data_IF_972965589317
#
_entry.id   IF_972965589317
#
_cell.length_a   1.000
_cell.length_b   1.000
_cell.length_c   1.000
_cell.angle_alpha   90.00
_cell.angle_beta   90.00
_cell.angle_gamma   90.00
#
_symmetry.space_group_name_H-M   'P 1'
#
loop_
_entity.id
_entity.type
_entity.pdbx_description
1 polymer ?
#
# COMPACT_ATOMS: atom_id res chain seq x y z
N UNK A 1 -13.04 13.95 -1.45
CA UNK A 1 -12.62 12.50 -1.55
C UNK A 1 -11.06 12.86 -1.36
N UNK A 2 -10.40 11.75 -0.64
CA UNK A 2 -9.22 11.40 -0.41
C UNK A 2 -8.63 10.41 -2.34
N UNK A 3 -8.02 10.94 -2.71
CA UNK A 3 -7.18 9.85 -3.28
C UNK A 3 -5.98 9.23 -2.70
N UNK A 4 -5.66 7.77 -2.69
CA UNK A 4 -4.39 7.21 -1.99
C UNK A 4 -3.85 6.43 -3.59
N UNK A 5 -2.97 6.74 -3.62
CA UNK A 5 -1.72 6.24 -4.73
C UNK A 5 -0.58 5.62 -4.12
N UNK A 6 -0.61 4.08 -4.76
CA UNK A 6 0.50 3.58 -4.36
C UNK A 6 1.31 2.97 -5.36
N UNK A 7 2.37 3.36 -5.50
CA UNK A 7 3.57 2.73 -6.66
C UNK A 7 4.48 2.53 -6.29
N UNK A 8 4.09 0.70 -6.93
CA UNK A 8 5.05 -0.23 -6.97
C UNK A 8 6.50 -0.27 -7.96
N UNK A 9 7.10 -1.32 -7.83
CA UNK A 9 7.73 -1.66 -8.79
C UNK A 9 6.73 -1.87 -10.51
N UNK A 10 6.25 -2.95 -10.25
CA UNK A 10 5.24 -3.56 -11.27
C UNK A 10 3.82 -3.06 -11.60
N UNK A 11 2.91 -2.56 -10.14
CA UNK A 11 1.80 -1.73 -10.09
C UNK A 11 1.41 -0.44 -10.08
N UNK A 12 1.01 0.74 -10.14
CA UNK A 12 1.06 1.29 -9.72
C UNK A 12 -1.11 1.56 -9.21
N UNK A 13 -1.37 1.62 -7.78
CA UNK A 13 -2.89 1.46 -7.17
C UNK A 13 -3.05 2.55 -7.13
N UNK A 14 -4.25 3.09 -7.55
CA UNK A 14 -5.34 3.79 -7.73
C UNK A 14 -6.44 3.74 -6.15
N UNK A 15 -6.49 4.26 -4.94
CA UNK A 15 -7.78 4.15 -4.26
C UNK A 15 -8.44 5.67 -4.09
N UNK A 16 -9.90 5.54 -4.31
CA UNK A 16 -10.69 6.16 -3.70
C UNK A 16 -11.30 6.18 -2.65
N UNK A 17 -11.27 7.38 -1.68
CA UNK A 17 -12.17 7.21 -0.09
C UNK A 17 -12.86 8.23 0.01
N UNK A 18 -14.22 7.85 0.46
CA UNK A 18 -15.11 9.11 1.04
C UNK A 18 -14.95 8.55 2.22
N UNK A 19 -14.74 9.62 3.29
CA UNK A 19 -14.21 9.32 4.71
C UNK A 19 -13.17 8.09 4.87
N UNK A 20 -13.78 7.05 5.10
CA UNK A 20 -12.66 5.58 5.54
C UNK A 20 -13.45 4.43 4.42
N UNK A 21 -14.49 5.24 3.41
CA UNK A 21 -14.96 3.99 2.50
C UNK A 21 -14.36 4.13 1.47
N UNK A 22 -13.67 2.94 1.32
CA UNK A 22 -12.84 2.58 -0.37
C UNK A 22 -14.34 2.53 -1.55
N UNK A 23 -14.41 4.00 -2.10
CA UNK A 23 -15.59 4.18 -2.69
C UNK A 23 -14.91 3.58 -4.87
N UNK A 24 -13.62 3.53 -4.89
CA UNK A 24 -13.05 3.11 -6.06
C UNK A 24 -11.42 2.82 -5.78
N UNK A 25 -10.97 1.72 -6.81
CA UNK A 25 -9.94 1.58 -6.76
C UNK A 25 -9.07 0.95 -8.42
N UNK A 26 -8.33 1.36 -8.76
CA UNK A 26 -8.08 1.23 -10.23
C UNK A 26 -6.58 0.21 -10.20
N UNK A 27 -5.90 -0.57 -10.62
CA UNK A 27 -4.50 -0.94 -10.96
C UNK A 27 -4.50 -0.66 -12.10
N UNK A 28 -2.91 -0.03 -12.51
CA UNK A 28 -2.01 0.09 -13.25
C UNK A 28 -0.73 -0.52 -14.21
N UNK A 29 -0.21 -1.23 -14.82
CA UNK A 29 1.13 -1.20 -14.61
C UNK A 29 1.91 -0.19 -14.58
N UNK A 30 2.78 -0.38 -14.03
CA UNK A 30 3.79 0.94 -13.37
C UNK A 30 4.74 1.23 -14.87
N UNK A 31 4.60 2.53 -15.38
CA UNK A 31 5.73 2.72 -16.29
C UNK A 31 6.18 4.03 -15.95
N UNK A 32 7.75 4.16 -15.79
CA UNK A 32 9.03 4.62 -15.10
C UNK A 32 8.98 6.01 -15.97
N UNK A 33 8.86 5.66 -17.32
CA UNK A 33 8.81 6.71 -18.58
C UNK A 33 7.81 7.46 -19.02
N UNK A 34 6.39 7.24 -18.27
CA UNK A 34 5.22 8.01 -18.35
C UNK A 34 5.44 9.43 -17.96
N UNK A 35 4.85 10.35 -18.76
CA UNK A 35 4.19 11.54 -18.01
C UNK A 35 3.31 11.95 -17.14
N UNK A 36 3.64 13.33 -16.76
CA UNK A 36 2.45 13.18 -15.63
C UNK A 36 1.01 13.52 -16.31
N UNK A 37 1.02 13.76 -17.86
CA UNK A 37 -0.07 14.09 -18.58
C UNK A 37 -0.87 12.97 -18.97
N UNK A 38 0.51 11.63 -19.36
CA UNK A 38 -0.14 10.40 -19.64
C UNK A 38 -1.20 10.04 -17.82
N UNK A 39 -0.83 9.98 -17.22
CA UNK A 39 -1.38 9.75 -15.43
C UNK A 39 -2.08 10.23 -15.31
N UNK A 40 -2.03 11.77 -15.50
CA UNK A 40 -3.42 12.79 -15.44
C UNK A 40 -4.42 12.26 -16.13
N UNK A 41 -4.31 12.36 -17.86
CA UNK A 41 -5.35 12.06 -18.44
C UNK A 41 -5.95 10.74 -18.19
N UNK A 42 -5.19 9.46 -18.16
CA UNK A 42 -5.09 8.09 -17.88
C UNK A 42 -6.72 8.00 -16.30
N UNK A 43 -5.75 9.03 -15.25
CA UNK A 43 -6.53 9.02 -14.38
C UNK A 43 -8.14 9.80 -14.11
N UNK A 44 -7.98 10.93 -14.96
CA UNK A 44 -9.42 11.73 -15.24
C UNK A 44 -10.17 10.81 -15.82
N UNK A 45 -9.59 10.21 -16.81
CA UNK A 45 -11.01 9.01 -17.52
C UNK A 45 -11.48 7.91 -16.85
N UNK A 46 -10.56 7.11 -16.14
CA UNK A 46 -11.04 6.46 -15.14
C UNK A 46 -12.09 6.74 -13.85
N UNK A 47 -11.95 7.86 -12.91
CA UNK A 47 -12.65 9.01 -12.59
C UNK A 47 -14.32 9.07 -13.33
N UNK A 48 -13.88 9.51 -14.07
CA UNK A 48 -14.94 9.94 -15.53
C UNK A 48 -15.79 8.91 -15.61
N UNK A 49 -15.06 7.64 -15.74
CA UNK A 49 -16.28 6.60 -16.13
C UNK A 49 -16.55 5.45 -15.06
N UNK A 50 -16.19 6.16 -13.55
CA UNK A 50 -16.89 6.04 -12.43
C UNK A 50 -17.91 6.84 -11.75
N UNK A 51 -17.62 7.64 -12.81
CA UNK A 51 -19.20 8.99 -12.53
C UNK A 51 -18.56 9.78 -11.43
N UNK A 52 -17.57 10.10 -11.28
CA UNK A 52 -16.39 10.95 -9.94
C UNK A 52 -16.29 12.05 -11.07
N UNK A 53 -16.53 13.36 -10.71
CA UNK A 53 -15.70 14.33 -10.76
C UNK A 53 -14.17 14.95 -10.56
N UNK A 54 -13.45 15.15 -11.23
CA UNK A 54 -11.92 15.55 -10.68
C UNK A 54 -12.13 16.58 -9.24
N UNK A 55 -13.05 17.73 -9.36
CA UNK A 55 -13.06 18.49 -8.34
C UNK A 55 -14.05 17.74 -6.81
N UNK A 56 -14.24 16.54 -7.10
CA UNK A 56 -14.65 15.89 -5.76
C UNK A 56 -13.34 15.44 -5.28
N UNK A 57 -12.25 15.24 -5.62
CA UNK A 57 -11.21 15.17 -5.35
C UNK A 57 -10.56 16.07 -4.84
N UNK A 58 -10.41 16.23 -3.40
CA UNK A 58 -9.88 16.86 -2.25
C UNK A 58 -8.42 16.99 -2.02
N UNK A 59 -7.69 16.25 -2.22
CA UNK A 59 -7.15 15.76 -1.26
C UNK A 59 -6.15 14.35 -2.07
N UNK A 60 -4.88 14.25 -1.98
CA UNK A 60 -4.03 13.58 -2.31
C UNK A 60 -2.41 12.83 -1.54
N UNK A 61 -2.64 11.58 -1.48
CA UNK A 61 -1.68 11.15 -0.65
C UNK A 61 -0.97 9.67 -1.10
N UNK A 62 0.23 9.44 -1.27
CA UNK A 62 1.56 9.22 -2.02
C UNK A 62 2.03 8.23 -1.35
N UNK A 63 2.25 6.69 -1.55
CA UNK A 63 3.49 5.97 -1.35
C UNK A 63 4.11 5.45 -2.46
N UNK A 64 5.78 5.39 -2.31
CA UNK A 64 6.20 5.08 -3.78
C UNK A 64 7.35 4.64 -3.06
N UNK A 65 8.08 3.18 -3.96
CA UNK A 65 9.29 2.55 -4.45
C UNK A 65 9.51 3.24 -5.67
N UNK A 66 9.49 3.58 -6.77
CA UNK A 66 9.70 3.71 -7.18
C UNK A 66 10.24 5.34 -7.70
N UNK A 67 11.16 6.24 -7.04
CA UNK A 67 11.56 7.45 -7.18
C UNK A 67 11.56 8.29 -8.05
N UNK A 68 11.62 7.65 -9.70
CA UNK A 68 11.35 8.20 -10.47
C UNK A 68 10.13 8.90 -10.91
N UNK A 69 8.81 8.47 -10.10
CA UNK A 69 7.57 8.86 -10.42
C UNK A 69 7.12 9.51 -9.48
N UNK A 70 7.32 9.71 -8.54
CA UNK A 70 7.22 10.87 -7.20
C UNK A 70 7.38 12.13 -7.93
N UNK A 71 8.03 12.65 -8.49
CA UNK A 71 7.97 14.42 -9.24
C UNK A 71 7.03 13.81 -10.53
N UNK A 72 6.74 13.11 -11.02
CA UNK A 72 5.20 12.66 -11.90
C UNK A 72 4.25 12.53 -11.39
N UNK A 73 4.32 11.97 -10.01
CA UNK A 73 2.91 12.34 -9.41
C UNK A 73 2.52 13.39 -8.95
N UNK A 74 3.45 13.94 -8.32
CA UNK A 74 3.37 15.26 -7.50
C UNK A 74 2.80 16.72 -9.06
N UNK A 75 3.54 16.33 -10.02
CA UNK A 75 3.09 17.39 -11.13
C UNK A 75 2.31 16.97 -11.91
N UNK A 76 1.41 15.02 -11.44
CA UNK A 76 -0.07 15.26 -11.76
C UNK A 76 -1.10 15.82 -11.18
N UNK A 77 -0.81 15.94 -9.63
CA UNK A 77 -1.46 16.28 -8.68
C UNK A 77 -1.98 17.78 -8.90
N UNK A 78 -0.75 18.70 -9.22
CA UNK A 78 -0.64 20.27 -9.41
C UNK A 78 -1.64 20.56 -10.63
N UNK A 79 -1.56 19.69 -11.70
CA UNK A 79 -1.92 20.20 -12.68
C UNK A 79 -3.05 20.18 -13.22
N UNK A 80 -3.50 18.85 -12.76
CA UNK A 80 -5.20 17.23 -12.76
C UNK A 80 -6.42 17.94 -12.04
N UNK A 81 -5.48 17.94 -10.82
CA UNK A 81 -6.16 18.02 -9.70
C UNK A 81 -5.90 19.08 -8.95
N UNK A 82 -5.26 20.16 -9.15
CA UNK A 82 -5.10 21.84 -8.22
C UNK A 82 -4.76 21.71 -6.82
N UNK A 83 -4.09 20.12 -6.40
CA UNK A 83 -3.93 20.24 -5.03
C UNK A 83 -2.60 19.34 -4.87
N UNK A 84 -1.70 19.53 -3.69
CA UNK A 84 -0.49 19.51 -3.38
C UNK A 84 -0.79 17.55 -2.72
N UNK A 85 0.38 17.04 -3.43
CA UNK A 85 0.28 15.84 -2.99
C UNK A 85 1.29 15.34 -1.75
N UNK A 86 0.15 15.17 -1.13
CA UNK A 86 1.06 14.43 0.70
C UNK A 86 2.15 13.03 0.21
N UNK A 87 3.39 13.58 0.29
CA UNK A 87 4.10 11.91 -0.29
C UNK A 87 4.53 11.73 1.15
N UNK A 88 4.67 9.97 1.60
CA UNK A 88 4.33 9.53 2.62
C UNK A 88 6.29 9.53 2.70
N UNK A 89 6.74 9.48 3.64
CA UNK A 89 8.07 9.58 4.52
C UNK A 89 8.34 9.24 5.94
N UNK A 90 9.30 8.63 6.00
CA UNK A 90 9.91 8.15 7.65
C UNK A 90 9.25 9.21 8.48
N UNK A 91 9.01 10.00 8.19
CA UNK A 91 9.28 11.57 9.02
C UNK A 91 7.95 12.09 9.04
N UNK A 92 6.65 11.14 8.45
CA UNK A 92 5.24 11.48 8.99
C UNK A 92 5.00 10.50 10.09
N UNK A 93 3.91 11.33 10.87
CA UNK A 93 3.35 10.55 11.90
C UNK A 93 2.78 9.27 11.72
N UNK A 94 2.97 8.49 12.36
CA UNK A 94 2.41 7.09 11.86
C UNK A 94 1.90 6.34 12.79
N UNK A 95 2.08 6.98 14.07
CA UNK A 95 2.25 6.07 15.75
C UNK A 95 2.91 5.13 15.83
N UNK A 96 3.66 4.93 14.88
CA UNK A 96 4.78 3.86 15.23
C UNK A 96 6.52 4.55 15.97
N UNK A 97 6.87 3.81 16.93
CA UNK A 97 8.20 3.57 16.61
C UNK A 97 9.28 2.81 15.93
N UNK A 98 9.83 3.74 14.92
CA UNK A 98 10.93 2.97 14.15
C UNK A 98 12.14 2.49 14.36
N UNK A 99 12.27 1.04 14.90
CA UNK A 99 12.93 0.37 15.32
C UNK A 99 14.10 0.01 14.69
N UNK A 100 14.70 0.67 13.47
CA UNK A 100 15.59 0.65 12.59
C UNK A 100 16.93 1.41 12.87
N UNK A 101 17.93 0.77 12.28
CA UNK A 101 19.04 1.61 12.29
C UNK A 101 19.33 2.81 11.13
N UNK A 102 18.53 2.61 10.12
CA UNK A 102 18.16 3.71 9.11
C UNK A 102 16.66 3.08 8.69
N UNK A 103 16.03 4.32 9.32
CA UNK A 103 14.85 4.50 8.90
C UNK A 103 14.19 4.57 7.34
N UNK A 104 15.48 5.53 7.21
CA UNK A 104 15.63 6.08 5.55
C UNK A 104 15.41 5.11 4.53
N UNK A 105 16.09 4.30 4.46
CA UNK A 105 15.90 2.34 3.82
C UNK A 105 14.63 2.06 3.49
N UNK A 106 13.80 2.18 4.55
CA UNK A 106 12.22 1.78 4.81
C UNK A 106 11.76 2.08 3.62
N UNK A 107 10.87 0.66 3.13
CA UNK A 107 10.05 1.20 1.86
C UNK A 107 8.88 1.52 1.99
N UNK A 108 8.38 2.58 1.60
CA UNK A 108 6.89 3.27 1.90
C UNK A 108 5.53 2.65 2.39
N UNK A 109 5.40 1.78 1.32
CA UNK A 109 4.68 0.78 1.60
C UNK A 109 5.12 -0.08 3.34
N UNK A 110 6.45 -0.38 3.46
CA UNK A 110 5.94 -1.53 4.63
C UNK A 110 5.80 -0.35 5.88
N UNK A 111 6.11 0.81 6.04
CA UNK A 111 5.52 2.08 6.99
C UNK A 111 4.27 1.73 6.85
N UNK A 112 3.34 2.46 5.82
CA UNK A 112 2.10 2.04 5.48
C UNK A 112 1.46 0.91 5.80
N UNK A 113 1.63 -0.29 5.40
CA UNK A 113 1.06 -1.38 5.77
C UNK A 113 0.90 -1.55 7.03
N UNK A 114 2.37 -1.37 7.93
CA UNK A 114 2.49 -1.52 9.25
C UNK A 114 1.89 -0.55 9.89
N UNK A 115 1.50 0.82 9.81
CA UNK A 115 0.66 1.84 10.21
C UNK A 115 -0.72 1.36 10.42
N UNK A 116 -1.10 0.79 9.69
CA UNK A 116 -2.33 0.13 8.98
C UNK A 116 -3.12 -0.93 9.76
N UNK A 117 -2.29 -2.41 9.51
CA UNK A 117 -1.94 -3.30 10.19
C UNK A 117 -2.40 -2.57 12.14
N UNK A 118 -1.16 -2.14 12.53
CA UNK A 118 -1.39 -1.87 14.07
C UNK A 118 -2.48 -1.28 14.48
N UNK A 119 -2.80 -0.23 13.75
CA UNK A 119 -4.31 1.09 14.15
C UNK A 119 -5.56 -0.29 14.09
N UNK A 120 -5.46 -1.17 12.97
CA UNK A 120 -6.69 -2.38 13.76
C UNK A 120 -6.63 -2.77 14.24
N UNK A 121 -5.47 -4.11 14.31
CA UNK A 121 -5.50 -5.10 15.34
C UNK A 121 -4.46 -4.76 16.85
N UNK A 122 -3.89 -4.01 16.88
CA UNK A 122 -3.18 -2.93 18.21
C UNK A 122 -2.66 -4.44 19.27
N UNK A 123 -2.17 -5.14 18.36
CA UNK A 123 -1.56 -6.52 18.96
C UNK A 123 -0.23 -6.58 18.31
N UNK A 124 1.05 -7.56 18.86
CA UNK A 124 2.20 -8.19 18.49
C UNK A 124 1.50 -8.67 16.48
N UNK A 125 2.46 -8.05 15.33
CA UNK A 125 2.06 -8.51 14.08
C UNK A 125 3.12 -8.72 13.16
N UNK A 126 2.70 -10.18 12.26
CA UNK A 126 3.95 -10.14 11.40
C UNK A 126 2.49 -9.46 9.83
N UNK A 127 3.31 -9.06 9.04
CA UNK A 127 2.61 -8.55 7.69
C UNK A 127 3.75 -9.12 6.63
N UNK A 128 3.29 -10.03 5.40
CA UNK A 128 3.55 -11.04 4.66
C UNK A 128 2.85 -10.02 3.43
N UNK A 129 3.63 -9.18 2.92
CA UNK A 129 3.17 -8.66 1.73
C UNK A 129 3.65 -9.75 0.29
N UNK A 130 2.93 -9.93 -0.30
CA UNK A 130 3.44 -11.01 -1.15
C UNK A 130 3.21 -9.93 -2.61
N UNK A 131 4.17 -9.47 -3.04
CA UNK A 131 4.56 -8.76 -4.13
C UNK A 131 4.58 -9.71 -5.53
N UNK A 132 5.11 -8.55 -6.67
CA UNK A 132 5.28 -9.28 -7.99
C UNK A 132 6.25 -10.29 -8.24
N UNK A 133 6.62 -11.07 -7.93
CA UNK A 133 7.95 -11.63 -8.29
C UNK A 133 7.72 -12.62 -8.20
N UNK A 134 6.90 -14.15 -9.25
CA UNK A 134 6.50 -15.21 -9.29
C UNK A 134 6.29 -15.52 -10.78
N UNK A 135 6.58 -16.33 -11.78
CA UNK A 135 5.91 -16.97 -12.24
C UNK A 135 5.35 -18.02 -12.06
N UNK A 136 4.20 -18.95 -12.20
CA UNK A 136 3.44 -20.11 -11.87
C UNK A 136 3.93 -21.25 -11.90
N UNK A 137 4.49 -21.92 -11.36
CA UNK A 137 4.59 -23.29 -11.02
C UNK A 137 4.11 -24.00 -9.69
N UNK A 138 3.24 -25.05 -9.48
CA UNK A 138 2.88 -26.08 -8.75
C UNK A 138 3.81 -25.56 -7.20
N UNK A 139 5.47 -26.46 -7.65
CA UNK A 139 5.96 -26.17 -7.21
C UNK A 139 6.07 -25.42 -6.41
N UNK A 140 6.44 -23.80 -7.10
CA UNK A 140 6.71 -22.87 -6.55
C UNK A 140 5.73 -22.20 -5.79
N UNK A 141 4.51 -22.54 -5.78
CA UNK A 141 3.11 -22.15 -4.74
C UNK A 141 3.51 -23.02 -3.63
N UNK A 142 3.73 -24.33 -3.78
CA UNK A 142 4.18 -25.09 -2.46
C UNK A 142 5.38 -24.97 -1.70
N UNK A 143 6.37 -24.62 -2.51
CA UNK A 143 7.86 -23.79 -1.70
C UNK A 143 7.67 -22.48 -1.36
N UNK A 144 6.71 -21.51 -1.97
CA UNK A 144 6.89 -20.20 -1.54
C UNK A 144 6.10 -20.28 -0.12
N UNK A 145 4.75 -20.96 0.03
CA UNK A 145 3.86 -21.01 1.18
C UNK A 145 4.81 -22.05 2.41
N UNK A 146 5.53 -22.73 1.97
CA UNK A 146 6.64 -23.63 2.97
C UNK A 146 7.48 -22.04 3.39
N UNK A 147 7.86 -21.55 2.64
CA UNK A 147 9.20 -20.72 2.97
C UNK A 147 8.30 -19.27 3.90
N UNK A 148 7.19 -18.99 3.34
CA UNK A 148 6.27 -18.43 4.01
C UNK A 148 6.25 -18.48 6.02
N UNK A 149 5.41 -20.20 5.62
CA UNK A 149 5.12 -20.15 7.20
C UNK A 149 6.34 -20.43 8.27
N UNK A 150 7.74 -21.48 7.23
CA UNK A 150 8.59 -21.33 8.35
C UNK A 150 9.58 -19.43 8.63
N UNK A 151 9.21 -19.06 7.78
CA UNK A 151 9.64 -17.95 8.17
C UNK A 151 8.73 -16.72 9.22
N UNK A 152 8.14 -16.83 9.22
CA UNK A 152 7.15 -16.50 10.00
C UNK A 152 6.40 -17.37 11.63
N UNK A 153 6.91 -18.76 11.40
CA UNK A 153 7.57 -19.61 12.39
C UNK A 153 8.76 -19.41 13.26
N UNK A 154 9.65 -18.63 13.12
CA UNK A 154 11.00 -18.52 12.97
C UNK A 154 10.74 -16.69 13.75
N UNK A 155 9.95 -15.78 12.91
CA UNK A 155 9.75 -14.78 13.63
C UNK A 155 9.04 -14.71 14.82
N UNK A 156 7.80 -15.31 14.76
CA UNK A 156 7.16 -15.33 16.46
C UNK A 156 8.37 -16.45 17.37
N UNK A 157 8.81 -17.57 17.04
CA UNK A 157 9.96 -17.93 18.29
C UNK A 157 10.92 -17.19 18.88
N UNK A 158 11.48 -16.03 18.07
CA UNK A 158 12.30 -14.84 18.08
C UNK A 158 11.42 -13.73 18.92
N UNK A 159 10.03 -13.36 18.69
CA UNK A 159 9.42 -12.78 19.33
C UNK A 159 8.91 -13.30 20.61
N UNK A 160 9.20 -14.43 21.18
CA UNK A 160 9.07 -14.82 22.14
C UNK A 160 7.49 -14.76 22.64
N UNK A 161 6.32 -14.65 21.71
CA UNK A 161 5.26 -14.45 21.79
C UNK A 161 4.12 -14.90 20.10
N UNK A 162 2.94 -15.41 20.12
CA UNK A 162 2.30 -15.15 19.07
C UNK A 162 1.87 -14.30 18.69
N UNK A 163 2.14 -13.31 17.24
CA UNK A 163 1.86 -12.39 16.60
C UNK A 163 0.66 -12.23 15.29
N UNK A 164 -0.27 -12.04 15.39
CA UNK A 164 -1.56 -12.12 14.32
C UNK A 164 -0.38 -11.73 12.87
N UNK A 165 -0.89 -12.68 12.14
CA UNK A 165 -0.10 -12.99 10.79
C UNK A 165 -0.87 -12.12 9.45
N UNK A 166 -1.05 -11.52 9.03
CA UNK A 166 -1.61 -10.58 7.88
C UNK A 166 -1.05 -10.95 6.46
N UNK A 167 -1.82 -11.30 5.51
CA UNK A 167 -1.39 -11.26 4.18
C UNK A 167 -1.98 -10.10 3.68
N UNK A 168 -0.98 -9.12 2.16
CA UNK A 168 -1.03 -8.18 1.47
C UNK A 168 -0.60 -8.45 0.24
N UNK A 169 -0.97 -7.92 -0.88
CA UNK A 169 -0.58 -8.49 -2.28
C UNK A 169 -0.89 -8.52 -3.26
N UNK A 170 -0.56 -9.12 -4.42
CA UNK A 170 -1.55 -9.51 -5.81
C UNK A 170 -1.63 -11.14 -5.54
N UNK A 171 -0.34 -11.79 -4.33
CA UNK A 171 -0.86 -13.32 -4.62
C UNK A 171 -0.93 -13.94 -3.45
N UNK A 172 -1.28 -12.92 -2.35
CA UNK A 172 -1.99 -13.34 -0.97
C UNK A 172 -3.30 -14.64 -1.12
N UNK A 173 -3.79 -13.81 -2.04
CA UNK A 173 -5.68 -14.62 -2.28
C UNK A 173 -5.07 -16.42 -2.87
N UNK A 174 -3.69 -16.77 -3.42
CA UNK A 174 -3.41 -17.81 -3.51
C UNK A 174 -2.71 -17.97 -2.61
N UNK A 175 -1.39 -17.84 -1.70
CA UNK A 175 -0.58 -18.53 -1.11
C UNK A 175 -1.72 -18.49 0.06
N UNK A 176 -2.18 -17.94 0.73
CA UNK A 176 -2.99 -17.84 1.99
C UNK A 176 -4.24 -18.87 2.42
N UNK A 177 -4.98 -19.53 1.33
CA UNK A 177 -5.31 -20.85 1.49
C UNK A 177 -4.39 -22.05 1.47
N UNK A 178 -3.47 -21.65 1.41
CA UNK A 178 -2.50 -22.89 1.90
C UNK A 178 -1.42 -23.13 2.66
N UNK A 179 -1.41 -22.21 3.33
CA UNK A 179 -0.62 -21.58 4.78
C UNK A 179 -1.42 -21.70 6.05
N UNK A 180 -0.36 -22.47 6.77
CA UNK A 180 -0.42 -22.57 8.23
C UNK A 180 -0.73 -21.63 8.76
N UNK A 181 0.31 -20.45 8.18
CA UNK A 181 0.34 -19.13 9.27
C UNK A 181 -0.43 -18.37 9.04
N UNK A 182 -0.90 -17.90 8.10
CA UNK A 182 -1.36 -16.36 7.64
C UNK A 182 -3.05 -16.08 8.33
N UNK A 183 -3.42 -15.97 9.15
CA UNK A 183 -4.70 -15.63 9.65
C UNK A 183 -6.12 -14.57 8.68
N UNK A 184 -5.08 -14.04 7.90
CA UNK A 184 -6.04 -13.12 7.27
C UNK A 184 -5.72 -12.43 5.78
N UNK A 185 -6.26 -12.12 5.09
CA UNK A 185 -6.01 -11.34 3.85
C UNK A 185 -6.49 -9.99 3.43
N UNK A 186 -5.73 -9.21 3.25
CA UNK A 186 -5.79 -7.68 3.31
C UNK A 186 -5.51 -6.85 1.69
N UNK A 187 -6.29 -7.11 1.07
CA UNK A 187 -5.92 -6.78 -0.60
C UNK A 187 -5.66 -5.20 -0.82
N UNK A 188 -5.91 -4.60 0.42
CA UNK A 188 -6.45 -3.16 0.19
C UNK A 188 -5.37 -2.82 1.79
N UNK A 189 -4.34 -3.07 1.96
CA UNK A 189 -3.88 -2.52 3.13
C UNK A 189 -2.80 -1.37 3.45
N UNK A 190 -2.37 -1.02 1.57
CA UNK A 190 -1.28 -0.29 1.82
C UNK A 190 -2.29 1.22 1.86
N UNK A 191 -3.17 0.74 0.90
CA UNK A 191 -4.44 2.04 0.28
C UNK A 191 -5.44 2.47 1.96
N UNK A 192 -5.65 1.02 2.61
CA UNK A 192 -6.81 1.64 4.04
C UNK A 192 -5.49 2.41 4.91
N UNK A 193 -4.00 2.05 4.71
CA UNK A 193 -2.75 2.90 5.81
C UNK A 193 -2.46 4.10 5.21
N UNK A 194 -2.95 4.61 3.72
CA UNK A 194 -2.48 5.70 3.22
C UNK A 194 -3.92 6.84 3.81
N UNK A 195 -4.99 5.81 3.76
CA UNK A 195 -6.12 6.75 4.19
C UNK A 195 -6.00 7.02 5.67
N UNK A 196 -5.50 6.28 6.55
CA UNK A 196 -5.75 6.52 7.99
C UNK A 196 -4.02 7.28 8.08
N UNK A 197 -3.19 7.05 7.18
CA UNK A 197 -1.60 8.50 7.61
C UNK A 197 -2.22 9.89 7.39
N UNK A 198 -3.29 10.20 6.07
CA UNK A 198 -3.59 10.82 5.49
C UNK A 198 -4.32 11.92 7.07
N UNK A 199 -5.48 10.99 7.59
CA UNK A 199 -6.52 11.62 8.54
C UNK A 199 -5.49 11.85 10.34
N UNK A 200 -4.60 11.22 10.08
CA UNK A 200 -3.74 11.40 11.18
C UNK A 200 -2.73 12.88 11.18
N UNK A 201 -2.28 12.65 9.88
CA UNK A 201 -1.39 14.13 9.71
C UNK A 201 -2.33 15.59 9.78
N UNK A 202 -4.03 14.90 9.69
CA UNK A 202 -4.72 16.32 9.83
C UNK A 202 -5.40 16.37 11.42
N UNK A 203 -5.30 15.50 12.45
CA UNK A 203 -5.74 15.25 13.17
C UNK A 203 -6.84 14.80 13.76
N UNK A 204 -7.67 13.80 12.79
CA UNK A 204 -8.91 13.51 12.72
C UNK A 204 -8.62 12.02 12.88
N UNK A 205 -8.15 11.67 13.86
CA UNK A 205 -7.66 10.30 14.53
C UNK A 205 -8.95 9.82 15.48
#
# INVERSE_FOLDING_TARGET
>A
MLLAIDIGNTNVVFGLFESQTLKGHWRLTTDAFKTADEYGVLFQSLLRAAGIGSDQVTALILSSVVPSLTPTFEHMAETYFHHRMLVVSPSLDTGLRLCYTNPQELGSDRLVNAAAAYARYKTALIIVDLGTATTFQAGLIIGHTGLVDEIVGRMQAELGQTATVIATGGLASLIAPQSRTIQEVRPFLTLEGLELLYRRTRGDD
#
